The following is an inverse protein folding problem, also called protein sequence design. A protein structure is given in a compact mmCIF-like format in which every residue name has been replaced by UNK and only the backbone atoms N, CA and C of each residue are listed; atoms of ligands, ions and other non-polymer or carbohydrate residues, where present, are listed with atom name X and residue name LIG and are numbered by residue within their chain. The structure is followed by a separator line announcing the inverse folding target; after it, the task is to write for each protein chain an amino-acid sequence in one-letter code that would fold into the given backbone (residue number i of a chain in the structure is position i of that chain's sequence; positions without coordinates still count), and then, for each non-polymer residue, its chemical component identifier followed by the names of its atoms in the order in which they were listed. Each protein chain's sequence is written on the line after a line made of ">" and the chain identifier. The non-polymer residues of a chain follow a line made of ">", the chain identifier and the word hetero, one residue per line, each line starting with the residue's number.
data_IF_239985228850
#
_entry.id   IF_239985228850
#
_cell.length_a   1.000
_cell.length_b   1.000
_cell.length_c   1.000
_cell.angle_alpha   90.00
_cell.angle_beta   90.00
_cell.angle_gamma   90.00
#
_symmetry.space_group_name_H-M   'P 1'
#
loop_
_entity.id
_entity.type
_entity.pdbx_description
1 polymer ?
#
# COMPACT_ATOMS: atom_id res chain seq x y z
N UNK A 1 -30.76 1.55 67.27
CA UNK A 1 -29.17 0.51 67.26
C UNK A 1 -29.37 0.24 65.51
N UNK A 2 -28.89 0.60 65.27
CA UNK A 2 -29.35 0.28 63.20
C UNK A 2 -28.03 -0.09 62.44
N UNK A 3 -27.85 -1.94 62.37
CA UNK A 3 -27.30 -2.68 61.62
C UNK A 3 -26.59 -2.10 59.90
N UNK A 4 -25.89 -1.22 60.10
CA UNK A 4 -25.45 -0.61 58.54
C UNK A 4 -24.80 -2.20 57.79
N UNK A 5 -25.62 -2.54 56.61
CA UNK A 5 -25.36 -4.13 55.65
C UNK A 5 -24.25 -3.03 54.74
N UNK A 6 -22.73 -3.46 55.35
CA UNK A 6 -21.45 -3.19 54.02
C UNK A 6 -22.04 -3.73 52.82
N UNK A 7 -22.02 -3.33 51.88
CA UNK A 7 -22.06 -4.35 50.51
C UNK A 7 -20.97 -3.77 50.37
N UNK A 8 -20.11 -4.84 50.06
CA UNK A 8 -19.20 -4.91 49.48
C UNK A 8 -18.97 -5.82 47.85
N UNK A 9 -18.81 -4.55 47.06
CA UNK A 9 -18.78 -4.47 46.03
C UNK A 9 -18.03 -5.49 45.33
N UNK A 10 -17.67 -6.69 45.14
CA UNK A 10 -16.66 -7.23 44.27
C UNK A 10 -16.64 -6.76 43.06
N UNK A 11 -15.35 -5.45 42.86
CA UNK A 11 -15.11 -5.51 41.40
C UNK A 11 -14.21 -6.79 40.95
N UNK A 12 -14.94 -7.03 39.94
CA UNK A 12 -14.80 -7.79 39.19
C UNK A 12 -13.24 -7.34 38.37
N UNK A 13 -12.04 -7.62 38.66
CA UNK A 13 -11.00 -7.18 38.20
C UNK A 13 -10.73 -8.00 37.25
N UNK A 14 -11.35 -8.93 36.45
CA UNK A 14 -11.06 -9.71 35.53
C UNK A 14 -9.88 -9.21 34.84
N UNK A 15 -8.45 -9.82 34.61
CA UNK A 15 -7.18 -9.76 34.11
C UNK A 15 -7.59 -9.97 32.57
N UNK A 16 -8.10 -9.61 31.51
CA UNK A 16 -8.69 -10.17 30.06
C UNK A 16 -6.84 -10.49 30.17
N UNK A 17 -7.02 -11.94 29.74
CA UNK A 17 -5.91 -12.55 28.56
C UNK A 17 -5.62 -11.84 27.55
N UNK A 18 -4.70 -11.64 27.16
CA UNK A 18 -4.45 -10.91 25.88
C UNK A 18 -4.39 -12.07 25.12
N UNK A 19 -6.07 -11.26 23.84
CA UNK A 19 -6.12 -12.58 22.70
C UNK A 19 -5.59 -12.69 22.09
N UNK A 20 -5.57 -13.76 21.66
CA UNK A 20 -4.16 -14.01 20.38
C UNK A 20 -4.98 -14.48 18.95
N UNK A 21 -3.91 -14.12 18.21
CA UNK A 21 -4.41 -14.04 16.72
C UNK A 21 -3.59 -14.67 16.01
N UNK A 22 -3.75 -15.23 14.29
CA UNK A 22 -2.87 -15.80 13.59
C UNK A 22 -1.76 -14.80 12.89
N UNK A 23 -1.29 -14.46 12.41
CA UNK A 23 -0.17 -13.62 11.16
C UNK A 23 0.55 -14.69 10.54
N UNK A 24 1.48 -14.09 9.81
CA UNK A 24 2.31 -14.57 9.08
C UNK A 24 3.90 -14.60 9.36
N UNK A 25 4.26 -14.59 10.42
CA UNK A 25 5.60 -14.21 10.97
C UNK A 25 7.25 -14.93 9.95
N UNK A 26 7.81 -13.49 9.98
CA UNK A 26 9.25 -14.00 9.23
C UNK A 26 10.03 -14.24 10.53
N UNK A 27 10.65 -15.12 10.65
CA UNK A 27 11.81 -15.88 11.41
C UNK A 27 12.95 -15.45 11.34
N UNK A 28 13.36 -15.49 9.80
CA UNK A 28 15.44 -15.29 9.32
C UNK A 28 14.82 -14.60 8.38
N UNK A 29 15.45 -13.76 7.75
CA UNK A 29 15.82 -13.10 6.42
C UNK A 29 15.84 -14.27 5.75
N UNK A 30 15.01 -13.79 4.43
CA UNK A 30 15.09 -14.70 3.05
C UNK A 30 14.05 -16.47 3.56
N UNK A 31 13.79 -16.57 4.52
CA UNK A 31 13.03 -17.83 4.63
C UNK A 31 11.10 -17.62 4.56
N UNK A 32 10.92 -18.81 4.07
CA UNK A 32 9.59 -18.40 4.10
C UNK A 32 8.74 -17.88 5.05
N UNK A 33 7.56 -16.98 4.75
CA UNK A 33 6.73 -16.82 6.30
C UNK A 33 6.58 -18.27 7.26
N UNK A 34 5.88 -18.32 8.53
CA UNK A 34 5.62 -19.15 8.91
C UNK A 34 4.09 -18.76 9.70
N UNK A 35 2.76 -19.13 9.71
CA UNK A 35 1.78 -18.84 10.25
C UNK A 35 1.45 -19.39 11.63
N UNK A 36 1.60 -18.32 12.53
CA UNK A 36 1.81 -18.15 13.55
C UNK A 36 0.71 -17.75 15.04
N UNK A 37 0.09 -18.05 15.87
CA UNK A 37 -0.70 -17.65 16.50
C UNK A 37 0.25 -16.96 17.87
N UNK A 38 -0.57 -14.92 17.67
CA UNK A 38 0.88 -14.18 18.58
C UNK A 38 -0.45 -13.57 19.40
N UNK A 39 0.32 -13.05 20.61
CA UNK A 39 -0.58 -12.20 21.48
C UNK A 39 -0.77 -11.50 21.11
N UNK A 40 -2.14 -10.27 21.21
CA UNK A 40 -2.58 -9.15 21.09
C UNK A 40 -1.48 -7.72 22.25
N UNK A 41 -1.20 -6.79 21.31
CA UNK A 41 -0.62 -5.85 22.13
C UNK A 41 -0.94 -4.77 22.87
N UNK A 42 -0.64 -4.33 23.29
CA UNK A 42 -1.69 -3.04 24.37
C UNK A 42 -1.39 -1.63 23.18
N UNK A 43 -2.55 -0.91 22.75
CA UNK A 43 -2.74 -0.05 22.23
C UNK A 43 -2.11 1.41 22.68
N UNK A 44 -0.96 2.02 22.16
CA UNK A 44 -0.63 3.54 22.78
C UNK A 44 -1.80 4.47 22.20
N UNK A 45 -1.73 5.88 22.71
CA UNK A 45 -3.22 6.14 23.12
C UNK A 45 -3.69 6.84 21.40
N UNK A 46 -2.45 7.38 20.88
CA UNK A 46 -3.36 7.40 19.15
C UNK A 46 -2.92 6.19 18.34
N UNK A 47 -2.95 5.65 19.11
CA UNK A 47 -3.12 4.21 17.71
C UNK A 47 -4.24 3.27 17.62
N UNK A 48 -4.94 2.52 16.05
CA UNK A 48 -6.21 2.00 16.26
C UNK A 48 -5.60 0.53 15.92
N UNK A 49 -6.50 -0.63 16.56
CA UNK A 49 -6.13 -1.82 15.83
C UNK A 49 -7.10 -2.10 15.34
N UNK A 50 -7.21 -2.67 13.66
CA UNK A 50 -8.01 -3.04 12.88
C UNK A 50 -8.13 -4.44 12.70
N UNK A 51 -9.50 -4.82 12.56
CA UNK A 51 -9.97 -6.30 12.27
C UNK A 51 -9.50 -6.64 10.39
N UNK A 52 -8.09 -7.30 10.19
CA UNK A 52 -7.84 -7.31 8.80
C UNK A 52 -8.86 -8.19 8.01
N UNK A 53 -9.80 -7.13 6.44
CA UNK A 53 -10.28 -8.10 6.05
C UNK A 53 -9.89 -8.76 4.85
N UNK A 54 -8.73 -8.20 3.95
CA UNK A 54 -7.63 -7.95 3.22
C UNK A 54 -6.32 -7.17 2.82
N UNK A 55 -5.33 -7.47 2.78
CA UNK A 55 -4.14 -6.80 2.74
C UNK A 55 -3.75 -6.59 1.13
N UNK A 56 -3.10 -6.12 0.97
CA UNK A 56 -2.26 -5.94 -0.29
C UNK A 56 -0.65 -6.53 -0.09
N UNK A 57 -0.22 -6.95 -1.62
CA UNK A 57 1.40 -7.34 -1.24
C UNK A 57 1.94 -6.66 -2.20
N UNK A 58 3.15 -5.89 -1.62
CA UNK A 58 3.96 -5.00 -2.36
C UNK A 58 5.31 -5.38 -2.82
N UNK A 59 6.06 -4.74 -3.19
CA UNK A 59 7.79 -5.25 -3.95
C UNK A 59 8.29 -4.82 -2.40
N UNK A 60 7.75 -3.99 -1.58
CA UNK A 60 8.28 -3.94 -0.39
C UNK A 60 8.55 -4.74 0.35
N UNK A 61 7.05 -5.70 0.58
CA UNK A 61 7.21 -6.72 1.56
C UNK A 61 7.94 -7.37 1.76
N UNK A 62 7.84 -8.15 0.09
CA UNK A 62 9.36 -9.43 -0.30
C UNK A 62 10.59 -8.59 0.01
N UNK A 63 10.80 -7.10 -0.42
CA UNK A 63 12.33 -6.73 -0.38
C UNK A 63 12.70 -7.04 1.35
N UNK A 64 11.79 -6.24 2.25
CA UNK A 64 11.85 -6.31 3.43
C UNK A 64 12.35 -7.51 4.25
N UNK A 65 11.28 -8.15 3.45
CA UNK A 65 11.80 -10.21 3.88
C UNK A 65 12.57 -10.92 3.75
N UNK A 66 13.65 -10.18 3.06
CA UNK A 66 14.83 -10.32 2.02
C UNK A 66 15.98 -9.58 2.54
N UNK A 67 15.74 -8.68 3.94
CA UNK A 67 16.68 -7.98 4.48
C UNK A 67 17.21 -7.18 3.51
N UNK A 68 16.43 -6.53 1.90
CA UNK A 68 17.09 -5.81 1.07
C UNK A 68 16.27 -3.92 0.89
N UNK A 69 15.55 -4.25 1.69
CA UNK A 69 15.14 -2.95 1.96
C UNK A 69 15.75 -1.60 3.57
N UNK A 70 15.50 -0.43 2.94
CA UNK A 70 16.51 0.29 3.98
C UNK A 70 15.82 0.33 5.30
N UNK A 71 14.49 -0.29 5.24
CA UNK A 71 14.52 -0.53 7.08
C UNK A 71 14.47 -1.94 7.00
N UNK A 72 14.98 -2.33 8.34
CA UNK A 72 15.51 -3.37 8.77
C UNK A 72 14.71 -4.06 10.28
N UNK A 73 13.44 -4.82 10.08
CA UNK A 73 12.59 -4.74 11.15
C UNK A 73 13.64 -5.42 12.55
N UNK A 74 13.52 -5.99 13.56
CA UNK A 74 14.23 -6.80 14.72
C UNK A 74 13.29 -8.18 14.16
N UNK A 75 13.95 -8.81 13.60
CA UNK A 75 13.44 -10.51 14.01
C UNK A 75 12.95 -11.16 15.32
N UNK A 76 11.43 -12.10 15.46
CA UNK A 76 10.88 -12.15 14.23
C UNK A 76 9.52 -10.96 14.27
N UNK A 77 9.53 -10.44 13.15
CA UNK A 77 8.25 -9.71 12.97
C UNK A 77 7.56 -9.96 11.96
N UNK A 78 6.21 -9.12 11.82
CA UNK A 78 5.03 -9.66 10.56
C UNK A 78 5.04 -8.76 9.66
N UNK A 79 5.60 -9.32 8.68
CA UNK A 79 5.12 -8.11 6.96
C UNK A 79 4.16 -7.45 6.50
N UNK A 80 3.74 -6.66 5.65
CA UNK A 80 2.57 -6.42 5.40
C UNK A 80 2.53 -4.84 5.65
N UNK A 81 2.63 -4.51 4.47
CA UNK A 81 2.20 -2.73 4.31
C UNK A 81 1.03 -1.98 4.30
N UNK A 82 0.40 -2.44 3.49
CA UNK A 82 -1.13 -1.81 3.67
C UNK A 82 -2.18 -3.00 3.76
N UNK A 83 -3.87 -2.29 4.16
CA UNK A 83 -4.64 -3.50 4.67
C UNK A 83 -5.72 -2.22 4.52
N UNK A 84 -7.22 -3.44 4.35
CA UNK A 84 -8.14 -2.82 4.83
C UNK A 84 -9.03 -3.55 5.57
N UNK A 85 -9.61 -3.19 6.54
CA UNK A 85 -10.78 -3.80 7.66
C UNK A 85 -11.36 -2.87 8.42
N UNK A 86 -11.74 -3.25 9.30
CA UNK A 86 -12.72 -2.53 10.71
C UNK A 86 -12.04 -2.02 11.60
N UNK A 87 -12.55 -0.83 12.12
CA UNK A 87 -11.80 -0.72 13.48
C UNK A 87 -11.93 -1.78 14.83
N UNK A 88 -10.94 -2.56 15.54
CA UNK A 88 -11.66 -2.96 16.80
C UNK A 88 -11.49 -2.31 18.01
N UNK A 89 -10.22 -1.54 17.69
CA UNK A 89 -9.91 -0.62 19.53
C UNK A 89 -9.29 0.81 18.62
N UNK A 90 -9.72 1.94 19.23
CA UNK A 90 -8.81 2.86 19.40
C UNK A 90 -8.31 3.22 20.77
N UNK A 91 -7.00 3.80 20.64
CA UNK A 91 -6.43 4.84 21.58
C UNK A 91 -7.27 5.88 22.46
N UNK A 92 -7.04 6.29 23.30
CA UNK A 92 -7.55 7.56 23.94
C UNK A 92 -7.82 8.77 23.57
N UNK A 93 -6.46 8.71 22.93
CA UNK A 93 -6.45 10.53 22.14
C UNK A 93 -6.20 10.21 20.41
N UNK A 94 -7.26 9.07 20.37
CA UNK A 94 -7.70 8.98 18.55
C UNK A 94 -8.69 9.77 18.50
N UNK A 95 -9.17 10.65 17.74
CA UNK A 95 -10.38 11.58 17.94
C UNK A 95 -11.26 11.42 16.36
N UNK A 96 -10.55 10.97 14.98
CA UNK A 96 -11.31 10.80 13.49
C UNK A 96 -11.56 9.40 13.28
N UNK A 97 -11.47 8.59 14.22
CA UNK A 97 -12.20 7.02 14.12
C UNK A 97 -12.50 6.47 15.49
N UNK A 98 -13.80 5.48 14.91
CA UNK A 98 -14.26 4.86 16.06
C UNK A 98 -14.40 3.16 15.84
N UNK A 99 -14.72 2.83 16.66
CA UNK A 99 -15.20 0.89 16.37
C UNK A 99 -16.12 0.69 15.39
N UNK A 100 -15.60 -0.21 14.63
CA UNK A 100 -17.10 -0.15 13.70
C UNK A 100 -16.84 0.39 12.31
N UNK A 101 -15.87 1.31 12.24
CA UNK A 101 -15.41 2.36 10.92
C UNK A 101 -14.52 0.63 10.32
N UNK A 102 -15.09 1.47 8.99
CA UNK A 102 -14.66 0.27 7.39
C UNK A 102 -13.38 1.90 7.24
N UNK A 103 -12.51 0.99 7.03
CA UNK A 103 -10.96 1.88 6.74
C UNK A 103 -9.90 0.95 5.64
N UNK A 104 -9.22 1.89 5.05
CA UNK A 104 -8.16 1.44 4.43
C UNK A 104 -6.62 1.94 5.78
N UNK A 105 -5.82 1.46 5.39
CA UNK A 105 -4.37 1.69 6.44
C UNK A 105 -3.07 1.36 5.91
N UNK A 106 -1.96 2.31 5.91
CA UNK A 106 -0.90 1.95 5.54
C UNK A 106 0.62 1.93 6.66
N UNK A 107 0.56 1.27 6.78
CA UNK A 107 1.81 0.57 7.89
C UNK A 107 3.10 -0.13 7.94
N UNK A 108 3.75 1.69 7.07
CA UNK A 108 5.33 1.37 6.90
C UNK A 108 6.56 1.44 7.91
N UNK A 109 6.01 1.84 9.24
CA UNK A 109 6.80 1.67 10.43
C UNK A 109 6.83 0.38 11.03
N UNK A 110 5.62 -0.04 11.39
CA UNK A 110 5.05 -0.72 12.69
C UNK A 110 5.09 -2.21 11.85
N UNK A 111 4.55 -2.49 10.69
CA UNK A 111 4.08 -3.93 9.83
C UNK A 111 3.35 -3.89 10.52
N UNK A 112 2.55 -5.32 9.80
CA UNK A 112 1.59 -6.46 10.13
C UNK A 112 0.77 -6.36 9.99
N UNK A 113 0.59 -5.95 8.97
CA UNK A 113 -0.55 -6.30 7.60
C UNK A 113 -0.67 -8.10 7.36
N UNK A 114 0.32 -8.70 7.21
CA UNK A 114 -0.02 -9.98 7.10
C UNK A 114 -0.82 -10.94 8.29
N UNK A 115 -1.65 -10.14 8.74
CA UNK A 115 -2.32 -10.72 9.99
C UNK A 115 -3.76 -11.09 9.91
N UNK A 116 -4.52 -11.76 10.93
CA UNK A 116 -5.91 -11.38 11.06
C UNK A 116 -6.12 -9.91 12.17
N UNK A 117 -5.41 -9.58 12.65
CA UNK A 117 -4.91 -7.85 13.12
C UNK A 117 -3.80 -7.19 13.16
N UNK A 118 -3.87 -5.93 13.05
CA UNK A 118 -2.87 -4.80 12.48
C UNK A 118 -2.90 -3.74 13.95
N UNK A 119 -2.20 -3.35 14.20
CA UNK A 119 -1.93 -1.85 14.85
C UNK A 119 -1.60 -0.90 13.96
N UNK A 120 -1.95 0.56 13.79
CA UNK A 120 -1.33 1.76 13.10
C UNK A 120 -1.87 3.15 13.97
N UNK A 121 -0.81 4.01 13.51
CA UNK A 121 -0.98 5.15 14.04
C UNK A 121 -2.57 5.66 13.35
N UNK A 122 -3.15 6.52 14.17
CA UNK A 122 -4.42 6.94 13.49
C UNK A 122 -4.34 8.23 11.89
N UNK A 123 -2.88 8.46 11.69
CA UNK A 123 -2.42 9.35 10.89
C UNK A 123 -2.31 8.59 9.79
N UNK A 124 -2.29 7.20 9.72
CA UNK A 124 -1.97 6.10 8.50
C UNK A 124 -3.23 5.01 8.44
N UNK A 125 -4.32 5.92 8.81
CA UNK A 125 -5.78 5.32 8.63
C UNK A 125 -6.64 6.04 8.01
N UNK A 126 -7.51 5.54 7.28
CA UNK A 126 -8.38 6.38 6.27
C UNK A 126 -9.64 6.05 6.01
N UNK A 127 -10.58 6.86 6.20
CA UNK A 127 -12.58 6.19 6.28
C UNK A 127 -12.41 5.48 4.91
N UNK A 128 -12.84 4.20 4.81
CA UNK A 128 -13.05 3.60 2.81
C UNK A 128 -14.59 3.94 2.84
N UNK A 129 -15.01 4.02 2.07
CA UNK A 129 -16.46 4.48 1.33
C UNK A 129 -17.32 3.19 1.56
N UNK A 130 -18.58 3.23 1.87
CA UNK A 130 -19.28 1.91 2.18
C UNK A 130 -19.63 1.32 0.57
N UNK A 131 -19.83 1.79 -0.81
CA UNK A 131 -19.73 1.01 -1.43
C UNK A 131 -18.54 0.67 -2.15
N UNK A 132 -17.26 0.81 -1.92
CA UNK A 132 -15.52 0.14 -2.23
C UNK A 132 -15.87 -1.24 -1.08
N UNK A 133 -15.29 -2.01 -1.54
CA UNK A 133 -14.99 -3.05 -0.89
C UNK A 133 -13.36 -3.34 -0.70
N UNK A 134 -13.85 -3.85 0.39
CA UNK A 134 -12.15 -3.89 1.26
C UNK A 134 -10.78 -4.81 0.05
N UNK A 135 -11.47 -5.38 -0.86
CA UNK A 135 -10.21 -5.69 -1.72
C UNK A 135 -9.79 -4.67 -2.85
N UNK A 136 -10.69 -3.47 -3.24
CA UNK A 136 -10.19 -2.71 -4.16
C UNK A 136 -9.56 -1.54 -3.05
N UNK A 137 -10.46 -1.91 -1.74
CA UNK A 137 -9.67 -0.70 -0.95
C UNK A 137 -8.13 -0.92 -0.64
N UNK A 138 -7.80 -2.22 -0.30
CA UNK A 138 -6.31 -3.04 -0.13
C UNK A 138 -5.34 -2.07 -1.14
N UNK A 139 -5.70 -2.63 -2.60
CA UNK A 139 -4.67 -1.95 -3.18
C UNK A 139 -4.89 -0.03 -3.54
N UNK A 140 -5.21 0.19 -2.89
CA UNK A 140 -5.18 2.16 -3.01
C UNK A 140 -3.75 2.63 -2.20
N UNK A 141 -3.35 1.92 -1.06
CA UNK A 141 -3.41 2.72 -0.34
C UNK A 141 -1.60 3.10 -0.39
N UNK A 142 -0.59 2.17 -0.93
CA UNK A 142 0.37 2.10 -1.27
C UNK A 142 0.71 2.82 -2.77
N UNK A 143 0.07 1.67 -3.26
CA UNK A 143 0.21 2.30 -5.06
C UNK A 143 0.23 3.30 -5.64
N UNK A 144 -1.41 3.58 -5.42
CA UNK A 144 -1.67 4.86 -5.64
C UNK A 144 -1.55 6.37 -4.56
N UNK A 145 -1.08 6.19 -3.79
CA UNK A 145 -0.28 7.16 -2.82
C UNK A 145 0.97 7.70 -3.36
N UNK A 146 2.13 6.56 -3.90
CA UNK A 146 3.30 6.58 -4.09
C UNK A 146 3.01 7.18 -5.90
N UNK A 147 2.11 6.79 -6.81
CA UNK A 147 1.73 7.10 -8.11
C UNK A 147 1.48 8.70 -7.81
N UNK A 148 0.74 9.16 -6.93
CA UNK A 148 0.37 10.60 -6.55
C UNK A 148 1.03 11.43 -6.22
N UNK A 149 2.33 10.88 -5.60
CA UNK A 149 3.28 11.39 -4.95
C UNK A 149 4.55 11.86 -6.03
N UNK A 150 4.84 10.91 -6.98
CA UNK A 150 5.30 10.89 -8.19
C UNK A 150 4.48 12.06 -9.37
N UNK A 151 3.67 11.81 -9.48
CA UNK A 151 3.04 12.49 -10.84
C UNK A 151 2.21 13.75 -9.70
N UNK A 152 1.47 14.23 -8.93
CA UNK A 152 1.14 15.30 -8.57
C UNK A 152 2.40 16.32 -7.94
N UNK A 153 2.85 15.82 -7.03
CA UNK A 153 4.00 16.60 -6.37
C UNK A 153 5.32 16.91 -6.77
N UNK A 154 5.95 15.64 -7.55
CA UNK A 154 7.42 15.34 -7.97
C UNK A 154 7.09 15.91 -9.39
N UNK A 155 6.42 15.30 -10.12
CA UNK A 155 6.19 15.66 -11.63
C UNK A 155 5.54 17.07 -11.87
N UNK A 156 4.70 17.42 -10.86
CA UNK A 156 3.39 18.83 -11.44
C UNK A 156 2.78 17.95 -12.91
N UNK A 157 2.53 16.84 -12.79
CA UNK A 157 1.66 16.80 -14.24
C UNK A 157 0.31 17.42 -14.36
N UNK A 158 0.30 17.71 -15.57
CA UNK A 158 -0.92 18.71 -16.30
C UNK A 158 -1.53 18.27 -17.58
N UNK A 159 -3.10 18.72 -17.63
CA UNK A 159 -3.56 17.83 -18.92
C UNK A 159 -2.98 18.31 -19.77
N UNK A 160 -2.64 17.24 -20.73
CA UNK A 160 -2.07 16.87 -22.23
C UNK A 160 -0.45 16.43 -22.19
N UNK A 161 -0.11 16.51 -20.89
CA UNK A 161 1.72 16.14 -20.80
C UNK A 161 1.25 14.50 -20.97
N UNK A 162 3.02 13.90 -22.17
CA UNK A 162 2.87 12.68 -22.17
C UNK A 162 3.75 12.45 -21.10
N UNK A 163 3.87 11.02 -20.92
CA UNK A 163 3.81 10.40 -19.57
C UNK A 163 4.80 8.87 -19.81
N UNK A 164 5.79 8.97 -19.98
CA UNK A 164 6.29 7.11 -19.98
C UNK A 164 6.03 6.32 -18.27
N UNK A 165 5.20 5.60 -18.62
CA UNK A 165 5.75 4.33 -17.49
C UNK A 165 6.07 3.22 -17.26
N UNK A 166 6.81 2.90 -16.47
CA UNK A 166 7.65 1.57 -16.76
C UNK A 166 6.97 0.28 -15.63
N UNK A 167 6.88 -1.25 -15.96
CA UNK A 167 6.26 -1.89 -15.74
C UNK A 167 4.81 -1.75 -15.20
N UNK A 168 4.26 -1.00 -16.87
CA UNK A 168 3.11 -0.68 -16.16
C UNK A 168 1.78 -1.12 -16.04
N UNK A 169 2.11 -2.49 -16.14
CA UNK A 169 1.21 -4.05 -15.19
C UNK A 169 1.33 -4.15 -14.57
N UNK A 170 2.14 -3.86 -13.54
CA UNK A 170 2.24 -4.00 -12.13
C UNK A 170 1.42 -3.28 -11.48
N UNK A 171 1.18 -3.51 -10.18
CA UNK A 171 0.47 -2.69 -9.22
C UNK A 171 0.48 -1.05 -8.98
N UNK A 172 1.59 -0.88 -8.95
CA UNK A 172 2.17 1.09 -9.07
C UNK A 172 2.14 1.45 -10.61
N UNK A 173 2.08 0.98 -11.67
CA UNK A 173 2.33 1.01 -12.86
C UNK A 173 1.27 1.42 -12.89
N UNK A 174 -0.13 0.51 -12.71
CA UNK A 174 -1.45 0.52 -13.04
C UNK A 174 -1.90 2.08 -12.21
N UNK A 175 -1.68 1.97 -10.92
CA UNK A 175 -2.23 3.11 -10.37
C UNK A 175 -1.54 4.36 -11.09
N UNK A 176 -0.37 4.50 -11.18
CA UNK A 176 0.38 6.19 -12.01
C UNK A 176 -0.45 5.75 -13.53
N UNK A 177 -0.70 4.91 -14.07
CA UNK A 177 -1.62 5.26 -15.64
C UNK A 177 -2.93 5.50 -15.44
N UNK A 178 -3.77 5.02 -14.55
CA UNK A 178 -5.25 5.01 -13.94
C UNK A 178 -5.05 6.53 -13.75
N UNK A 179 -4.27 7.63 -12.84
CA UNK A 179 -3.91 8.54 -11.99
C UNK A 179 -3.65 9.36 -13.50
N UNK A 180 -2.71 9.38 -14.04
CA UNK A 180 -2.16 9.95 -15.45
C UNK A 180 -2.94 10.48 -16.24
N UNK A 181 -4.04 9.29 -16.82
CA UNK A 181 -5.20 8.95 -17.55
C UNK A 181 -6.25 9.77 -17.59
N UNK A 182 -7.12 9.33 -16.18
CA UNK A 182 -8.21 9.29 -16.18
C UNK A 182 -7.83 10.74 -15.40
N UNK A 183 -7.64 11.26 -14.63
CA UNK A 183 -7.19 12.59 -13.37
C UNK A 183 -6.93 13.63 -14.29
N UNK A 184 -5.58 13.15 -14.28
CA UNK A 184 -4.94 14.53 -15.06
C UNK A 184 -4.86 14.62 -16.27
N UNK A 185 -5.75 13.81 -17.02
CA UNK A 185 -6.25 13.59 -18.22
C UNK A 185 -4.55 13.58 -19.32
N UNK A 186 -2.85 13.33 -18.89
CA UNK A 186 -2.35 13.05 -19.31
C UNK A 186 -1.89 12.13 -20.49
N UNK A 187 -1.18 12.33 -21.73
CA UNK A 187 -0.85 11.16 -22.45
C UNK A 187 0.21 10.20 -22.44
N UNK A 188 -0.59 8.84 -21.68
CA UNK A 188 0.01 7.57 -21.31
C UNK A 188 0.48 6.75 -22.38
N UNK A 189 1.74 6.54 -22.23
CA UNK A 189 2.84 5.20 -22.58
C UNK A 189 3.11 4.25 -21.98
N UNK A 190 2.66 3.78 -21.66
CA UNK A 190 2.94 2.43 -20.76
C UNK A 190 3.75 1.06 -21.03
N UNK A 191 4.79 1.00 -20.42
CA UNK A 191 5.65 -0.18 -21.07
C UNK A 191 5.55 -1.44 -20.21
N UNK A 192 5.23 -2.40 -21.14
CA UNK A 192 5.24 -3.79 -20.31
C UNK A 192 5.52 -5.35 -20.96
N UNK A 193 5.62 -6.26 -20.26
CA UNK A 193 6.54 -7.38 -20.71
C UNK A 193 5.96 -8.33 -22.05
N UNK A 194 4.65 -8.02 -21.86
CA UNK A 194 3.83 -8.70 -23.35
C UNK A 194 2.75 -7.80 -23.92
N UNK A 195 2.00 -8.64 -24.81
CA UNK A 195 1.03 -8.08 -24.88
C UNK A 195 -0.29 -7.78 -24.71
N UNK A 196 -0.89 -8.87 -23.91
CA UNK A 196 -1.70 -9.38 -23.29
C UNK A 196 -1.88 -7.87 -21.70
N UNK A 197 -0.64 -7.63 -21.59
CA UNK A 197 -0.41 -6.89 -20.34
C UNK A 197 -0.06 -5.35 -20.71
N UNK A 198 0.16 -5.31 -22.10
CA UNK A 198 -0.38 -4.11 -22.75
C UNK A 198 -1.72 -3.61 -22.93
N UNK A 199 -2.66 -4.87 -23.41
CA UNK A 199 -4.10 -4.57 -23.91
C UNK A 199 -4.34 -4.12 -22.00
N UNK A 200 -4.12 -4.72 -21.13
CA UNK A 200 -4.93 -4.31 -20.14
C UNK A 200 -4.19 -2.65 -19.91
N UNK A 201 -2.87 -2.42 -19.82
CA UNK A 201 -2.82 -1.34 -19.67
C UNK A 201 -3.20 -0.41 -20.81
N UNK A 202 -3.85 -0.37 -21.94
CA UNK A 202 -4.74 0.81 -22.45
C UNK A 202 -6.15 0.39 -21.97
N UNK A 203 -6.44 -0.52 -21.74
CA UNK A 203 -7.98 -1.41 -20.71
C UNK A 203 -8.05 0.44 -19.65
N UNK A 204 -6.92 0.81 -18.69
CA UNK A 204 -6.62 1.27 -17.60
C UNK A 204 -6.58 3.04 -18.18
N UNK A 205 -6.47 3.21 -19.75
CA UNK A 205 -6.64 4.69 -19.90
C UNK A 205 -5.29 4.81 -20.62
N UNK A 206 -4.16 4.08 -21.02
CA UNK A 206 -3.07 4.61 -21.37
C UNK A 206 -3.43 5.03 -23.45
N UNK A 207 -2.99 6.04 -23.43
CA UNK A 207 -2.72 6.37 -25.01
C UNK A 207 -2.06 5.57 -26.06
N UNK A 208 -1.03 4.55 -25.59
CA UNK A 208 -0.05 3.71 -26.11
C UNK A 208 0.58 2.80 -25.36
N UNK A 209 0.20 1.73 -25.30
CA UNK A 209 1.55 0.47 -24.75
C UNK A 209 2.30 -0.14 -25.29
N UNK A 210 3.26 -0.07 -24.80
CA UNK A 210 4.80 -1.07 -26.03
C UNK A 210 4.92 -1.75 -25.13
N UNK A 211 5.32 -2.87 -25.91
CA UNK A 211 6.22 -4.23 -24.73
C UNK A 211 7.60 -4.27 -24.89
N UNK A 212 7.69 -4.75 -24.02
CA UNK A 212 9.38 -4.03 -23.81
C UNK A 212 10.40 -4.62 -24.29
N UNK A 213 11.35 -3.61 -25.13
CA UNK A 213 12.96 -4.41 -25.35
C UNK A 213 13.41 -2.92 -25.10
N UNK A 214 14.34 -2.91 -24.10
CA UNK A 214 15.26 -1.76 -23.61
C UNK A 214 16.26 -1.03 -24.92
N UNK A 215 16.65 -1.65 -25.82
CA UNK A 215 17.30 -1.44 -27.38
C UNK A 215 16.67 -0.36 -28.23
N UNK A 216 15.43 -0.76 -27.82
CA UNK A 216 14.56 0.40 -28.90
C UNK A 216 13.69 0.85 -28.37
N UNK A 217 13.34 1.25 -26.48
CA UNK A 217 12.57 1.69 -26.37
C UNK A 217 12.31 3.05 -26.63
N UNK A 218 13.62 4.22 -26.70
CA UNK A 218 13.68 5.18 -26.98
C UNK A 218 12.77 5.60 -28.31
N UNK A 219 13.62 4.60 -29.13
CA UNK A 219 12.66 4.88 -31.21
C UNK A 219 11.59 4.56 -30.98
N UNK A 220 11.04 4.04 -29.90
CA UNK A 220 9.59 3.54 -29.99
C UNK A 220 8.50 4.61 -29.16
N UNK A 221 9.13 5.11 -28.47
CA UNK A 221 8.81 6.70 -27.74
C UNK A 221 8.66 7.85 -28.48
N UNK A 222 9.91 7.89 -29.33
CA UNK A 222 10.52 8.96 -30.55
C UNK A 222 8.96 8.59 -31.49
N UNK A 223 8.76 7.38 -32.48
CA UNK A 223 7.95 7.34 -32.77
C UNK A 223 6.28 7.38 -32.40
N UNK A 224 5.94 6.90 -31.51
CA UNK A 224 4.49 7.35 -30.75
C UNK A 224 4.67 8.56 -30.39
N UNK A 225 5.28 9.59 -30.33
CA UNK A 225 4.92 10.99 -29.72
C UNK A 225 5.10 12.18 -30.90
N UNK A 226 5.54 11.23 -32.22
CA UNK A 226 6.34 11.90 -33.40
C UNK A 226 7.50 13.32 -33.15
N UNK A 227 8.25 12.65 -32.57
CA UNK A 227 9.40 13.43 -32.44
C UNK A 227 9.42 13.80 -30.82
N UNK A 228 8.32 14.44 -30.66
CA UNK A 228 7.81 15.59 -29.51
C UNK A 228 8.78 15.06 -28.19
N UNK A 229 8.54 13.61 -28.45
CA UNK A 229 9.04 12.67 -26.79
C UNK A 229 8.29 13.01 -25.57
N UNK A 230 8.77 12.58 -24.18
CA UNK A 230 7.84 12.95 -23.00
C UNK A 230 8.31 14.07 -22.00
N UNK A 231 7.34 14.24 -21.58
CA UNK A 231 7.37 15.63 -20.36
C UNK A 231 8.10 15.08 -18.82
N UNK A 232 7.29 13.28 -18.51
CA UNK A 232 7.81 13.00 -17.64
C UNK A 232 7.96 10.83 -17.71
N UNK A 233 8.84 10.88 -17.25
CA UNK A 233 9.17 9.54 -16.96
C UNK A 233 9.03 8.54 -15.63
N UNK A 234 7.67 8.13 -15.35
CA UNK A 234 7.41 7.31 -14.01
C UNK A 234 8.04 6.02 -14.05
N UNK A 235 9.52 5.95 -13.59
CA UNK A 235 10.33 4.60 -13.22
C UNK A 235 10.01 4.05 -12.09
N UNK A 236 9.30 2.67 -12.21
CA UNK A 236 9.13 2.02 -11.29
C UNK A 236 10.41 0.56 -11.40
N UNK A 237 10.91 0.45 -12.17
CA UNK A 237 12.15 -0.64 -12.10
C UNK A 237 13.85 0.08 -12.16
N UNK A 238 14.16 1.14 -12.19
CA UNK A 238 15.47 1.02 -12.27
C UNK A 238 16.59 0.81 -12.82
N UNK A 239 17.79 0.71 -12.97
CA UNK A 239 18.98 -0.15 -13.78
C UNK A 239 19.05 0.54 -14.93
N UNK A 240 18.80 -0.15 -16.16
CA UNK A 240 19.34 -0.06 -17.50
C UNK A 240 18.49 1.67 -17.62
N UNK A 241 17.30 0.79 -17.92
CA UNK A 241 16.11 1.78 -18.69
C UNK A 241 16.18 3.18 -17.72
N UNK A 242 16.58 3.43 -16.58
CA UNK A 242 16.34 4.37 -15.70
C UNK A 242 17.43 5.75 -16.12
N UNK A 243 18.76 5.00 -16.48
CA UNK A 243 19.88 5.65 -16.50
C UNK A 243 19.82 6.28 -17.98
N UNK A 244 19.27 5.25 -18.89
CA UNK A 244 18.62 5.75 -20.14
C UNK A 244 18.15 6.83 -20.87
N UNK A 245 17.19 7.17 -19.33
CA UNK A 245 15.77 7.61 -19.34
C UNK A 245 16.59 9.20 -19.18
N UNK A 246 17.84 9.02 -18.70
CA UNK A 246 18.57 10.60 -18.07
C UNK A 246 18.50 11.59 -19.38
N UNK A 247 18.60 10.88 -20.54
CA UNK A 247 19.04 11.45 -21.57
C UNK A 247 18.04 11.79 -22.65
N UNK A 248 16.86 11.52 -22.30
CA UNK A 248 15.30 11.70 -23.22
C UNK A 248 15.23 12.79 -23.69
#
# INVERSE_FOLDING_TARGET
>A
MALRRCMVTVVNTGIRRASTFKAAVLKEVGKPLKIEEIKSVKLAKDQVRLKVKKCGVNSADLQVSKGEYHIKPKLPFVPGFEVAGEVLEIGSDVKTLQKGDRVVGLNKDLFSGFAQQCVLNQNDVWLLPGDIKFGEGAALTDAYATALLGLARRAQLQEGDTVLVTAAAGGLGLAAVDLAANVYRAKVIGVCGTEDKASLVREKGAWAALTYSPQHLRAKVEEVTEGKGVKVIFDAVGGHVFQESLNW
#
